data_IF_103494059238
#
_entry.id   IF_103494059238
#
_cell.length_a   1.000
_cell.length_b   1.000
_cell.length_c   1.000
_cell.angle_alpha   90.00
_cell.angle_beta   90.00
_cell.angle_gamma   90.00
#
_symmetry.space_group_name_H-M   'P 1'
#
loop_
_entity.id
_entity.type
_entity.pdbx_description
1 polymer ?
#
# COMPACT_ATOMS: atom_id res chain seq x y z
N UNK A 1 11.28 8.37 -7.16
CA UNK A 1 11.50 7.38 -6.97
C UNK A 1 11.08 6.52 -7.85
N UNK A 2 12.01 6.23 -8.68
CA UNK A 2 11.24 4.48 -9.81
C UNK A 2 10.43 3.61 -9.42
N UNK A 3 9.75 3.69 -9.91
CA UNK A 3 8.28 2.60 -9.64
C UNK A 3 9.08 0.87 -8.98
N UNK A 4 9.77 0.34 -9.86
CA UNK A 4 10.32 -1.28 -9.66
C UNK A 4 10.97 -0.71 -8.21
N UNK A 5 12.09 0.20 -8.00
CA UNK A 5 12.64 0.25 -6.74
C UNK A 5 11.79 -0.14 -5.64
N UNK A 6 10.45 0.96 -5.66
CA UNK A 6 9.49 1.27 -4.86
C UNK A 6 8.91 -0.50 -4.39
N UNK A 7 8.71 -1.06 -5.10
CA UNK A 7 7.95 -2.38 -5.16
C UNK A 7 9.21 -3.14 -4.80
N UNK A 8 10.35 -3.68 -5.46
CA UNK A 8 11.33 -4.26 -4.98
C UNK A 8 11.77 -4.24 -3.30
N UNK A 9 11.66 -2.40 -2.86
CA UNK A 9 11.91 -2.08 -1.08
C UNK A 9 11.02 -3.03 -0.76
N UNK A 10 9.34 -2.60 -1.13
CA UNK A 10 8.32 -3.24 -0.09
C UNK A 10 8.25 -4.46 -0.01
N UNK A 11 8.74 -5.28 -1.03
CA UNK A 11 8.84 -6.72 -0.87
C UNK A 11 9.54 -7.01 0.02
N UNK A 12 11.07 -6.28 -0.25
CA UNK A 12 12.21 -6.89 0.67
C UNK A 12 11.48 -6.53 2.30
N UNK A 13 10.55 -5.52 2.28
CA UNK A 13 9.88 -5.21 3.48
C UNK A 13 9.07 -6.15 4.17
N UNK A 14 8.25 -6.56 3.42
CA UNK A 14 7.00 -7.70 3.97
C UNK A 14 7.92 -9.05 4.13
N UNK A 15 8.93 -9.22 2.99
CA UNK A 15 9.81 -10.50 4.07
C UNK A 15 10.69 -10.48 4.97
N UNK A 16 10.69 -9.78 5.41
CA UNK A 16 11.69 -9.08 6.57
C UNK A 16 10.40 -9.29 8.04
N UNK A 17 9.47 -9.51 7.58
CA UNK A 17 8.66 -9.25 8.75
C UNK A 17 7.82 -10.77 9.89
N UNK A 18 9.00 -11.60 10.51
CA UNK A 18 9.15 -12.88 10.32
C UNK A 18 8.10 -13.16 12.24
N UNK A 19 7.93 -12.11 13.00
CA UNK A 19 7.53 -12.40 13.96
C UNK A 19 5.83 -12.79 14.26
N UNK A 20 5.52 -14.12 14.80
CA UNK A 20 4.19 -14.24 14.78
C UNK A 20 3.41 -13.38 14.90
N UNK A 21 3.81 -12.38 16.27
CA UNK A 21 2.67 -11.77 16.52
C UNK A 21 2.48 -10.39 15.83
N UNK A 22 3.03 -10.03 14.21
CA UNK A 22 2.71 -8.83 13.66
C UNK A 22 1.84 -9.86 13.02
N UNK A 23 1.48 -11.15 13.02
CA UNK A 23 0.41 -11.29 11.55
C UNK A 23 -1.04 -11.74 12.62
N UNK A 24 -1.19 -11.41 13.82
CA UNK A 24 -2.70 -11.50 14.38
C UNK A 24 -2.95 -10.38 14.64
N UNK A 25 -2.91 -8.97 13.48
CA UNK A 25 -3.47 -8.35 13.66
C UNK A 25 -3.40 -6.94 12.32
N UNK A 26 -4.26 -6.61 11.60
CA UNK A 26 -3.90 -5.83 10.39
C UNK A 26 -2.79 -4.65 11.32
N UNK A 27 -3.23 -4.40 12.29
CA UNK A 27 -2.58 -3.01 12.58
C UNK A 27 -1.04 -3.34 13.61
N UNK A 28 -0.66 -4.28 14.11
CA UNK A 28 0.14 -5.17 14.46
C UNK A 28 1.32 -5.61 13.21
N UNK A 29 0.77 -6.09 11.51
CA UNK A 29 2.11 -6.32 10.86
C UNK A 29 2.03 -4.56 10.70
N UNK A 30 1.15 -3.49 10.08
CA UNK A 30 1.04 -2.28 9.78
C UNK A 30 2.20 -1.52 10.23
N UNK A 31 2.20 -1.79 11.55
CA UNK A 31 3.44 -1.11 12.56
C UNK A 31 4.72 -1.78 12.38
N UNK A 32 5.13 -2.83 12.30
CA UNK A 32 5.88 -3.47 11.55
C UNK A 32 6.63 -3.24 10.47
N UNK A 33 5.66 -3.04 9.23
CA UNK A 33 5.90 -3.03 7.87
C UNK A 33 6.35 -1.71 7.80
N UNK A 34 5.82 -0.84 9.04
CA UNK A 34 6.29 0.70 8.59
C UNK A 34 8.01 1.04 8.70
N UNK A 35 8.23 0.21 10.13
CA UNK A 35 9.37 0.09 10.44
C UNK A 35 10.55 -0.23 9.07
N UNK A 36 10.41 -1.40 8.51
CA UNK A 36 10.36 -2.22 7.70
C UNK A 36 10.65 -1.12 6.12
N UNK A 37 9.64 -0.04 6.11
CA UNK A 37 9.50 0.75 4.94
C UNK A 37 10.41 1.70 4.92
N UNK A 38 10.84 2.24 6.42
CA UNK A 38 11.54 3.35 6.32
C UNK A 38 13.14 3.12 6.25
N UNK A 39 13.20 1.69 6.82
CA UNK A 39 14.68 1.46 6.48
C UNK A 39 14.89 0.79 5.16
N UNK A 40 14.38 0.34 4.37
CA UNK A 40 14.29 -0.03 2.97
C UNK A 40 13.66 0.75 1.84
N UNK A 41 13.24 1.79 2.01
CA UNK A 41 12.45 2.96 0.67
C UNK A 41 13.30 3.55 0.90
N UNK A 42 14.33 4.22 -0.28
CA UNK A 42 15.10 4.85 -0.16
C UNK A 42 14.03 6.70 -0.63
N UNK A 43 13.73 7.32 0.20
CA UNK A 43 12.79 8.66 0.47
C UNK A 43 14.13 9.20 -0.39
N UNK A 44 13.58 10.23 -0.78
CA UNK A 44 13.71 11.44 -1.85
C UNK A 44 13.64 12.58 -0.56
N UNK A 45 14.18 13.84 -0.82
CA UNK A 45 14.06 14.39 0.02
C UNK A 45 12.68 15.54 -0.42
N UNK A 46 11.71 15.63 0.93
CA UNK A 46 10.20 15.87 1.73
C UNK A 46 9.34 14.82 1.29
N UNK A 47 9.72 13.39 1.34
CA UNK A 47 9.02 12.32 0.62
C UNK A 47 8.85 12.01 2.20
N UNK A 48 7.31 11.41 2.53
CA UNK A 48 7.21 10.79 4.00
C UNK A 48 6.43 9.30 3.92
N UNK A 49 6.10 8.47 4.64
CA UNK A 49 5.29 7.32 5.07
C UNK A 49 4.82 8.00 6.07
N UNK A 50 3.03 8.01 5.70
CA UNK A 50 2.72 8.36 6.91
C UNK A 50 1.32 7.33 6.74
N UNK A 51 0.72 7.02 8.20
CA UNK A 51 -0.07 6.24 8.74
C UNK A 51 -1.70 6.60 8.64
N UNK A 52 -2.35 5.92 8.09
CA UNK A 52 -4.05 6.06 8.67
C UNK A 52 -4.13 7.62 8.36
N UNK A 53 -3.46 8.04 6.99
CA UNK A 53 -3.95 8.97 6.61
C UNK A 53 -5.18 9.94 6.43
N UNK A 54 -6.00 10.96 7.04
CA UNK A 54 -7.47 10.25 6.77
C UNK A 54 -7.85 11.61 5.80
N UNK A 55 -7.89 11.57 4.46
CA UNK A 55 -8.28 12.38 2.96
C UNK A 55 -9.89 13.38 3.93
N UNK A 56 -9.72 14.42 3.39
CA UNK A 56 -11.04 15.59 3.92
C UNK A 56 -11.56 15.99 2.54
N UNK A 57 -12.56 15.21 2.38
CA UNK A 57 -13.54 15.66 1.38
C UNK A 57 -13.47 17.29 0.80
N UNK A 58 -13.12 18.34 1.31
CA UNK A 58 -12.99 19.89 1.22
C UNK A 58 -12.31 19.99 0.69
N UNK A 59 -10.76 19.49 1.14
CA UNK A 59 -9.29 19.43 0.37
C UNK A 59 -9.06 19.03 -0.74
N UNK A 60 -9.43 17.44 -0.66
CA UNK A 60 -8.78 16.16 -1.09
C UNK A 60 -10.09 15.63 -2.54
N UNK A 61 -11.54 16.37 -2.72
CA UNK A 61 -12.04 15.46 -3.05
C UNK A 61 -13.03 14.03 -2.93
N UNK A 62 -12.00 13.65 -1.65
CA UNK A 62 -12.49 12.48 -0.98
C UNK A 62 -12.65 12.20 0.30
N UNK A 63 -13.04 11.31 0.98
CA UNK A 63 -13.12 11.20 2.81
C UNK A 63 -12.16 9.56 2.88
N UNK A 64 -11.93 9.18 2.15
CA UNK A 64 -10.77 7.45 2.57
C UNK A 64 -9.82 7.62 3.31
N UNK A 65 -9.40 6.57 4.04
CA UNK A 65 -8.52 7.16 5.14
C UNK A 65 -7.31 5.28 4.46
N UNK A 66 -6.33 5.78 3.75
CA UNK A 66 -5.59 4.66 3.57
C UNK A 66 -4.96 4.12 4.96
N UNK A 67 -4.35 2.79 4.94
CA UNK A 67 -3.36 2.25 5.83
C UNK A 67 -2.16 2.81 5.56
N UNK A 68 -1.37 3.13 4.65
CA UNK A 68 -0.43 4.04 4.22
C UNK A 68 -0.48 4.67 2.90
N UNK A 69 0.50 5.95 3.10
CA UNK A 69 0.41 6.56 1.96
C UNK A 69 2.10 7.18 1.74
N UNK A 70 2.52 6.56 0.78
CA UNK A 70 4.25 7.48 0.71
C UNK A 70 3.99 8.40 -0.88
N UNK A 71 3.95 9.91 -0.08
CA UNK A 71 3.67 10.80 -0.95
C UNK A 71 4.96 11.92 -0.45
N UNK A 72 5.00 12.52 -1.60
CA UNK A 72 5.69 14.16 -0.53
C UNK A 72 4.28 15.36 -0.11
N UNK A 73 4.05 15.44 0.93
CA UNK A 73 2.97 16.26 1.72
C UNK A 73 3.05 17.86 0.66
N UNK A 74 1.81 18.06 0.39
CA UNK A 74 1.64 19.10 -0.79
C UNK A 74 1.54 20.49 0.02
N UNK A 75 2.85 20.83 -1.11
CA UNK A 75 3.64 22.35 -0.66
C UNK A 75 3.48 23.10 -1.76
N UNK A 76 2.67 24.24 -1.78
CA UNK A 76 1.99 25.34 -3.03
C UNK A 76 3.26 25.64 -3.41
N UNK A 77 4.56 25.91 -2.59
CA UNK A 77 5.61 26.50 -3.24
C UNK A 77 6.48 25.88 -4.18
N UNK A 78 5.79 24.32 -4.08
CA UNK A 78 6.65 23.09 -5.10
C UNK A 78 5.91 22.66 -5.75
N UNK A 79 4.68 22.28 -5.29
CA UNK A 79 3.48 21.88 -6.49
C UNK A 79 2.18 22.87 -6.69
N UNK A 80 1.64 21.86 -8.36
CA UNK A 80 0.28 22.69 -8.52
C UNK A 80 -0.40 22.47 -8.47
N UNK A 81 -0.72 21.01 -7.74
CA UNK A 81 -1.51 20.49 -7.29
C UNK A 81 -1.16 19.45 -6.38
N UNK A 82 -2.83 18.86 -5.48
CA UNK A 82 -2.94 17.84 -4.47
C UNK A 82 -2.34 16.83 -4.99
N UNK A 83 -1.93 16.36 -6.43
CA UNK A 83 -2.23 14.77 -7.17
C UNK A 83 -0.16 15.09 -7.12
N UNK A 84 0.20 15.81 -7.31
CA UNK A 84 1.67 16.36 -7.38
C UNK A 84 2.06 15.78 -5.93
N UNK A 85 3.59 14.44 -6.29
CA UNK A 85 4.20 14.10 -5.42
C UNK A 85 3.59 12.56 -4.50
N UNK A 86 3.04 12.67 -5.26
CA UNK A 86 1.94 10.90 -4.85
C UNK A 86 2.53 10.07 -5.36
N UNK A 87 3.19 8.94 -4.57
CA UNK A 87 3.99 7.58 -5.23
C UNK A 87 3.61 6.36 -4.74
N UNK A 88 2.89 6.21 -3.53
CA UNK A 88 1.98 4.82 -3.60
C UNK A 88 0.75 4.56 -2.39
N UNK A 89 -0.32 4.05 -2.40
CA UNK A 89 -1.45 4.00 -1.17
C UNK A 89 -1.02 2.87 -0.90
N UNK A 90 -1.65 2.39 0.24
CA UNK A 90 -1.31 0.92 0.71
C UNK A 90 -2.57 0.37 1.52
N UNK A 91 -3.63 -0.43 0.97
CA UNK A 91 -4.59 -1.27 2.28
C UNK A 91 -4.08 -2.75 2.73
N UNK A 92 -4.27 -3.22 3.84
CA UNK A 92 -3.97 -4.07 4.18
C UNK A 92 -5.18 -4.93 4.89
N UNK A 93 -5.29 -6.13 4.68
CA UNK A 93 -6.00 -6.94 5.40
C UNK A 93 -5.62 -7.97 6.18
N UNK A 94 -5.95 -8.93 6.97
CA UNK A 94 -5.61 -10.29 7.40
C UNK A 94 -6.77 -10.86 7.18
N UNK A 95 -6.34 -11.85 6.55
CA UNK A 95 -7.02 -12.78 6.09
C UNK A 95 -8.33 -12.67 5.41
N UNK A 96 -8.01 -11.67 4.23
CA UNK A 96 -9.31 -11.12 3.44
C UNK A 96 -9.83 -12.54 2.31
N UNK A 97 -11.39 -11.85 2.63
CA UNK A 97 -12.19 -12.24 1.19
C UNK A 97 -11.85 -11.76 0.16
N UNK A 98 -12.28 -12.79 -0.93
CA UNK A 98 -12.36 -11.99 -2.26
C UNK A 98 -13.52 -11.00 -2.45
N UNK A 99 -14.44 -10.99 -1.25
CA UNK A 99 -15.92 -9.74 -1.51
C UNK A 99 -15.05 -8.65 -0.46
N UNK A 100 -14.24 -8.76 0.46
CA UNK A 100 -13.56 -7.53 1.18
C UNK A 100 -12.44 -6.86 0.12
N UNK A 101 -11.85 -7.94 -0.41
CA UNK A 101 -10.35 -7.85 -1.81
C UNK A 101 -11.40 -6.51 -2.52
N UNK A 102 -12.47 -6.95 -3.26
CA UNK A 102 -13.01 -6.22 -4.04
C UNK A 102 -13.40 -4.58 -3.68
N UNK A 103 -13.94 -4.97 -2.21
CA UNK A 103 -14.60 -3.19 -1.72
C UNK A 103 -13.26 -2.77 -1.75
N UNK A 104 -12.01 -3.20 -0.88
CA UNK A 104 -10.77 -2.45 -0.59
C UNK A 104 -10.14 -1.92 -2.37
N UNK A 105 -10.31 -3.18 -3.16
CA UNK A 105 -9.71 -2.51 -4.72
C UNK A 105 -10.62 -1.17 -5.06
N UNK A 106 -11.62 -1.16 -4.54
CA UNK A 106 -12.58 0.52 -5.02
C UNK A 106 -12.31 1.15 -4.17
N UNK A 107 -12.11 1.83 -2.95
CA UNK A 107 -11.05 2.14 -2.14
C UNK A 107 -9.69 2.45 -2.86
N UNK A 108 -8.78 1.96 -3.13
CA UNK A 108 -7.74 1.97 -4.00
C UNK A 108 -7.81 2.60 -5.22
N UNK A 109 -8.73 1.95 -5.96
CA UNK A 109 -9.60 2.98 -7.65
C UNK A 109 -9.43 4.43 -7.43
N UNK A 110 -10.40 4.90 -6.26
CA UNK A 110 -11.03 6.05 -5.96
C UNK A 110 -9.94 6.65 -5.44
N UNK A 111 -8.70 6.35 -4.46
CA UNK A 111 -7.45 7.32 -4.68
C UNK A 111 -6.45 7.48 -5.50
N UNK A 112 -6.37 6.34 -6.17
CA UNK A 112 -5.43 6.65 -7.56
C UNK A 112 -6.10 7.57 -8.82
N UNK A 113 -7.82 7.27 -8.85
CA UNK A 113 -8.21 8.36 -9.71
C UNK A 113 -8.35 9.83 -9.19
N UNK A 114 -8.58 10.15 -8.31
CA UNK A 114 -9.03 11.55 -7.48
C UNK A 114 -7.44 12.34 -6.87
N UNK A 115 -6.62 10.95 -6.34
CA UNK A 115 -5.37 11.78 -6.13
C UNK A 115 -4.21 11.20 -6.71
N UNK A 116 -4.32 10.97 -8.53
CA UNK A 116 -3.50 10.57 -8.88
C UNK A 116 -1.87 9.32 -8.57
N UNK A 117 -1.96 8.77 -7.37
CA UNK A 117 -1.47 7.97 -6.79
C UNK A 117 -0.99 6.63 -8.21
N UNK A 118 0.13 7.01 -8.16
CA UNK A 118 0.97 5.84 -9.84
C UNK A 118 0.97 4.35 -9.16
N UNK A 119 1.01 4.08 -7.66
CA UNK A 119 0.81 2.82 -7.53
C UNK A 119 -0.16 2.57 -6.51
N UNK A 120 -0.72 1.44 -6.36
CA UNK A 120 -2.01 0.87 -5.40
C UNK A 120 -1.04 -0.81 -4.94
N UNK A 121 -0.91 -0.47 -3.63
CA UNK A 121 -0.87 -1.74 -3.58
C UNK A 121 -1.84 -2.19 -2.36
N UNK A 122 -2.38 -3.71 -2.56
CA UNK A 122 -3.12 -4.33 -1.51
C UNK A 122 -2.71 -5.12 -0.80
N UNK A 123 -2.43 -5.64 0.12
CA UNK A 123 -1.46 -7.04 1.15
C UNK A 123 -2.66 -7.68 1.80
N UNK A 124 -2.76 -8.76 1.59
CA UNK A 124 -3.56 -10.02 2.57
C UNK A 124 -2.73 -10.56 3.08
N UNK A 125 -2.60 -10.28 4.36
CA UNK A 125 -2.04 -10.88 5.64
C UNK A 125 -2.50 -12.65 6.02
N UNK A 126 -1.32 -13.35 6.64
CA UNK A 126 -1.86 -14.27 7.17
C UNK A 126 -2.99 -15.06 5.63
N UNK A 127 -2.47 -15.38 4.88
CA UNK A 127 -2.92 -15.91 3.57
C UNK A 127 -2.09 -16.14 2.40
N UNK A 128 -2.51 -17.27 1.35
CA UNK A 128 -1.65 -17.26 -0.06
C UNK A 128 -2.54 -16.62 -0.90
N UNK A 129 -3.66 -15.94 -0.88
CA UNK A 129 -4.69 -15.37 -1.94
C UNK A 129 -4.33 -13.95 -1.95
N UNK A 130 -3.91 -13.74 -3.39
CA UNK A 130 -3.80 -11.97 -3.90
C UNK A 130 -4.93 -11.37 -4.27
N UNK A 131 -5.99 -12.34 -4.39
CA UNK A 131 -7.34 -11.77 -5.01
C UNK A 131 -6.86 -10.98 -6.87
N UNK A 132 -5.92 -10.89 -6.96
CA UNK A 132 -5.08 -10.05 -8.31
C UNK A 132 -6.39 -10.18 -9.20
N UNK A 133 -7.19 -11.44 -9.74
CA UNK A 133 -7.97 -11.78 -11.21
C UNK A 133 -9.22 -10.71 -10.97
N UNK A 134 -9.83 -10.55 -9.73
CA UNK A 134 -11.15 -9.73 -9.45
C UNK A 134 -11.06 -8.00 -9.24
N UNK A 135 -9.71 -7.47 -9.64
CA UNK A 135 -8.92 -6.50 -10.02
C UNK A 135 -10.08 -5.54 -10.77
N UNK A 136 -10.39 -4.39 -10.39
CA UNK A 136 -11.01 -3.32 -11.50
C UNK A 136 -10.04 -3.31 -12.80
N UNK A 137 -10.55 -3.36 -14.22
CA UNK A 137 -9.64 -2.87 -15.43
C UNK A 137 -8.86 -1.82 -14.60
N UNK A 138 -9.91 -0.81 -14.12
CA UNK A 138 -9.20 0.42 -14.29
C UNK A 138 -8.02 0.78 -13.39
N UNK A 139 -7.43 -0.35 -12.88
CA UNK A 139 -6.52 -0.62 -11.76
C UNK A 139 -5.15 -0.86 -12.48
N UNK A 140 -5.38 -1.99 -13.37
CA UNK A 140 -4.72 -2.95 -13.77
C UNK A 140 -2.98 -2.71 -13.78
N UNK A 141 -2.44 -1.45 -14.47
CA UNK A 141 -1.27 -0.79 -14.86
C UNK A 141 -0.96 -0.34 -13.45
N UNK A 142 -1.93 0.26 -12.56
CA UNK A 142 -1.77 0.79 -11.35
C UNK A 142 -1.65 -0.24 -10.07
N UNK A 143 -2.06 -0.92 -9.54
CA UNK A 143 -2.45 -2.33 -8.68
C UNK A 143 -1.21 -3.52 -8.73
N UNK A 144 -1.07 -3.41 -7.34
CA UNK A 144 0.09 -4.78 -7.43
C UNK A 144 -0.52 -5.29 -5.94
N UNK A 145 -0.72 -6.86 -5.79
CA UNK A 145 -1.41 -7.87 -4.68
C UNK A 145 -0.28 -8.25 -4.31
N UNK A 146 -0.23 -8.39 -2.73
CA UNK A 146 1.26 -9.62 -1.79
C UNK A 146 -0.17 -10.38 -1.42
N UNK A 147 0.19 -11.34 -1.41
CA UNK A 147 -0.09 -12.14 -0.45
C UNK A 147 0.79 -12.44 0.72
N UNK A 148 1.09 -12.23 2.08
CA UNK A 148 1.84 -12.73 2.58
C UNK A 148 1.60 -13.42 4.30
N UNK A 149 2.38 -14.58 4.35
CA UNK A 149 2.09 -15.63 5.20
C UNK A 149 3.39 -15.99 5.85
N UNK A 150 3.39 -16.97 7.28
CA UNK A 150 4.57 -17.59 7.55
C UNK A 150 4.48 -18.82 7.27
N UNK A 151 5.41 -19.17 6.69
CA UNK A 151 6.00 -20.48 6.00
C UNK A 151 7.00 -21.26 7.11
N UNK A 152 7.58 -22.05 7.27
CA UNK A 152 8.53 -23.26 8.56
C UNK A 152 9.45 -22.22 8.47
N UNK A 153 10.12 -21.85 7.48
CA UNK A 153 11.19 -20.95 7.54
C UNK A 153 11.49 -19.74 7.48
N UNK A 154 10.39 -18.75 7.40
CA UNK A 154 10.35 -17.19 7.20
C UNK A 154 9.11 -16.96 7.07
N UNK A 155 8.92 -16.04 6.20
CA UNK A 155 8.10 -15.06 5.68
C UNK A 155 7.69 -15.23 4.61
N UNK A 156 6.67 -15.59 3.65
CA UNK A 156 6.59 -16.11 1.89
C UNK A 156 5.37 -14.74 1.52
N UNK A 157 6.30 -14.26 0.09
CA UNK A 157 5.25 -13.53 -0.04
C UNK A 157 5.22 -13.66 -1.83
N UNK A 158 4.20 -13.78 -2.18
CA UNK A 158 3.55 -13.72 -3.70
C UNK A 158 2.75 -12.82 -3.68
N UNK A 159 3.80 -12.28 -4.85
CA UNK A 159 3.52 -10.87 -5.96
C UNK A 159 2.68 -11.40 -6.52
N UNK A 160 1.74 -10.34 -7.31
CA UNK A 160 0.95 -10.63 -8.34
C UNK A 160 0.20 -8.97 -8.46
N UNK A 161 0.63 -8.74 -10.41
CA UNK A 161 0.21 -7.76 -10.96
C UNK A 161 -1.10 -7.81 -11.92
N UNK A 162 -1.98 -6.53 -11.66
CA UNK A 162 -2.89 -6.92 -12.53
C UNK A 162 -2.85 -6.61 -13.95
#
# INVERSE_FOLDING_TARGET
>A
MRRENLIGAFRAALSSIIEPRFFETERGFQGALIIELHRRVPLTAGTVIEQEYQKRLLIHGISQRPDIVIHEPFDPSRHRARTDGNHAVLEIKRRSTERQAILDFEKLRVMTEVLDYPLAMFVNIDSAETYVEVSPPELRDRLICFAVYRGDTGTEVIERRA
#
